data_IF_179453239042
#
_entry.id   IF_179453239042
#
_cell.length_a   1.000
_cell.length_b   1.000
_cell.length_c   1.000
_cell.angle_alpha   90.00
_cell.angle_beta   90.00
_cell.angle_gamma   90.00
#
_symmetry.space_group_name_H-M   'P 1'
#
loop_
_entity.id
_entity.type
_entity.pdbx_description
1 polymer ?
#
# COMPACT_ATOMS: atom_id res chain seq x y z
N UNK A 1 15.53 -55.67 -15.81
CA UNK A 1 16.10 -54.90 -14.58
C UNK A 1 15.30 -55.82 -13.35
N UNK A 2 15.89 -56.50 -12.88
CA UNK A 2 14.91 -57.13 -11.60
C UNK A 2 16.15 -55.87 -10.30
N UNK A 3 15.26 -55.45 -9.28
CA UNK A 3 15.86 -54.32 -8.58
C UNK A 3 16.30 -55.43 -7.27
N UNK A 4 17.05 -55.08 -6.72
CA UNK A 4 18.09 -55.94 -5.06
C UNK A 4 16.70 -56.05 -4.47
N UNK A 5 16.28 -56.71 -3.60
CA UNK A 5 15.08 -56.65 -2.58
C UNK A 5 15.32 -55.20 -1.21
N UNK A 6 16.58 -55.23 -1.07
CA UNK A 6 16.98 -54.50 -0.42
C UNK A 6 16.65 -52.27 -1.38
N UNK A 7 16.54 -52.74 -2.36
CA UNK A 7 16.92 -51.39 -2.87
C UNK A 7 14.51 -51.26 -3.03
N UNK A 8 13.94 -52.37 -2.86
CA UNK A 8 12.33 -52.29 -2.86
C UNK A 8 12.64 -51.74 -1.76
N UNK A 9 12.90 -52.56 -0.93
CA UNK A 9 12.78 -51.86 0.86
C UNK A 9 12.77 -50.69 1.13
N UNK A 10 14.25 -50.28 0.32
CA UNK A 10 14.57 -48.81 0.41
C UNK A 10 13.38 -47.50 0.33
N UNK A 11 13.22 -47.95 -1.28
CA UNK A 11 12.23 -47.04 -1.91
C UNK A 11 10.91 -47.43 -1.48
N UNK A 12 9.96 -47.79 -0.66
CA UNK A 12 9.32 -48.26 -0.56
C UNK A 12 8.84 -47.73 1.00
N UNK A 13 10.24 -47.92 2.29
CA UNK A 13 10.22 -46.91 2.95
C UNK A 13 10.32 -45.24 2.97
N UNK A 14 11.17 -44.80 1.91
CA UNK A 14 11.10 -43.26 1.23
C UNK A 14 9.70 -42.67 0.92
N UNK A 15 9.07 -44.33 0.09
CA UNK A 15 7.24 -43.60 -0.24
C UNK A 15 6.80 -43.32 0.87
N UNK A 16 6.73 -44.39 1.74
CA UNK A 16 5.75 -43.98 2.97
C UNK A 16 6.13 -42.72 3.90
N UNK A 17 7.86 -42.43 4.08
CA UNK A 17 8.20 -41.40 4.83
C UNK A 17 7.17 -40.09 3.54
N UNK A 18 7.56 -40.08 2.60
CA UNK A 18 6.83 -38.85 1.45
C UNK A 18 5.64 -38.93 2.04
N UNK A 19 4.48 -39.87 1.97
CA UNK A 19 2.93 -39.80 2.29
C UNK A 19 2.65 -39.62 3.47
N UNK A 20 3.28 -40.16 4.27
CA UNK A 20 3.54 -39.78 5.67
C UNK A 20 3.38 -37.99 5.86
N UNK A 21 4.42 -37.79 5.66
CA UNK A 21 5.06 -36.34 5.21
C UNK A 21 4.24 -35.39 4.71
N UNK A 22 3.78 -35.50 3.51
CA UNK A 22 2.54 -35.05 2.83
C UNK A 22 1.14 -34.99 3.62
N UNK A 23 0.62 -36.31 3.99
CA UNK A 23 -0.38 -36.32 5.17
C UNK A 23 -0.60 -35.23 6.27
N UNK A 24 0.40 -35.66 7.11
CA UNK A 24 0.36 -35.01 8.35
C UNK A 24 1.28 -33.55 7.90
N UNK A 25 1.47 -32.96 7.21
CA UNK A 25 1.82 -31.42 6.88
C UNK A 25 0.53 -31.10 6.37
N UNK A 26 -0.72 -31.97 5.57
CA UNK A 26 -1.59 -30.65 5.01
C UNK A 26 -2.77 -31.15 6.35
N UNK A 27 -2.68 -32.72 6.87
CA UNK A 27 -3.75 -32.06 8.31
C UNK A 27 -3.09 -31.08 9.20
N UNK A 28 -1.97 -31.05 9.20
CA UNK A 28 -1.34 -29.71 10.55
C UNK A 28 -1.83 -28.77 10.20
N UNK A 29 -1.32 -28.12 8.71
CA UNK A 29 -2.14 -26.74 8.08
C UNK A 29 -3.61 -26.54 8.23
N UNK A 30 -4.30 -27.75 7.62
CA UNK A 30 -5.64 -27.75 8.36
C UNK A 30 -6.63 -27.45 9.41
N UNK A 31 -5.52 -28.36 10.39
CA UNK A 31 -5.59 -28.05 11.93
C UNK A 31 -5.44 -26.60 12.56
N UNK A 32 -4.08 -26.28 12.04
CA UNK A 32 -3.66 -24.65 12.51
C UNK A 32 -4.48 -23.71 11.84
N UNK A 33 -5.70 -23.87 10.71
CA UNK A 33 -6.12 -23.47 10.44
C UNK A 33 -4.99 -21.99 9.25
N UNK A 34 -4.04 -22.31 9.25
CA UNK A 34 -2.79 -21.87 8.55
C UNK A 34 -3.29 -21.26 6.78
N UNK A 35 -3.72 -20.45 6.62
CA UNK A 35 -3.67 -19.93 4.77
C UNK A 35 -2.64 -19.17 4.67
N UNK A 36 -2.04 -20.02 3.59
CA UNK A 36 -0.76 -20.44 3.18
C UNK A 36 -1.46 -19.38 1.76
N UNK A 37 -2.72 -19.51 0.77
CA UNK A 37 -2.94 -18.56 -0.26
C UNK A 37 -4.17 -17.80 0.42
N UNK A 38 -3.72 -16.55 0.30
CA UNK A 38 -5.07 -15.33 0.56
C UNK A 38 -5.71 -15.47 -0.58
N UNK A 39 -7.16 -14.54 -0.20
CA UNK A 39 -8.45 -14.58 -1.06
C UNK A 39 -8.24 -13.03 -1.20
N UNK A 40 -8.84 -12.75 -2.61
CA UNK A 40 -8.55 -11.61 -2.86
C UNK A 40 -9.62 -10.73 -2.22
N UNK A 41 -9.16 -9.09 -2.25
CA UNK A 41 -10.47 -8.30 -1.42
C UNK A 41 -10.95 -7.31 -2.71
N UNK A 42 -11.85 -7.02 -2.93
CA UNK A 42 -11.99 -6.07 -3.48
C UNK A 42 -12.38 -4.45 -2.90
N UNK A 43 -11.33 -3.71 -3.89
CA UNK A 43 -12.13 -2.24 -3.84
C UNK A 43 -13.27 -2.14 -3.25
N UNK A 44 -13.96 -1.22 -2.25
CA UNK A 44 -14.78 -0.77 -2.15
C UNK A 44 -16.11 -0.11 -3.80
N UNK A 45 -15.01 0.95 -3.85
CA UNK A 45 -14.81 1.96 -5.00
C UNK A 45 -13.71 2.06 -6.29
N UNK A 46 -13.97 2.31 -7.09
CA UNK A 46 -12.78 2.46 -8.09
C UNK A 46 -11.68 3.56 -7.75
N UNK A 47 -10.43 3.34 -7.49
CA UNK A 47 -9.60 4.26 -7.64
C UNK A 47 -9.73 5.83 -8.16
N UNK A 48 -10.15 5.61 -9.40
CA UNK A 48 -10.41 7.05 -10.49
C UNK A 48 -11.55 7.67 -9.73
N UNK A 49 -12.64 7.02 -8.65
CA UNK A 49 -13.53 8.32 -8.00
C UNK A 49 -13.27 9.03 -6.99
N UNK A 50 -11.78 8.99 -6.61
CA UNK A 50 -11.07 10.07 -5.48
C UNK A 50 -11.05 11.17 -6.23
N UNK A 51 -11.40 12.38 -5.36
CA UNK A 51 -12.36 13.44 -5.87
C UNK A 51 -11.12 14.27 -6.87
N UNK A 52 -11.72 15.01 -7.41
CA UNK A 52 -10.88 16.12 -8.23
C UNK A 52 -10.20 17.41 -7.38
N UNK A 53 -10.81 17.38 -6.56
CA UNK A 53 -10.59 18.27 -5.43
C UNK A 53 -10.93 17.83 -3.99
N UNK A 54 -9.66 18.49 -3.46
CA UNK A 54 -9.41 17.82 -1.78
C UNK A 54 -8.85 19.14 -1.09
N UNK A 55 -9.47 19.44 -0.08
CA UNK A 55 -9.29 20.75 -0.07
C UNK A 55 -8.87 22.19 -0.62
N UNK A 56 -8.26 22.61 -0.59
CA UNK A 56 -7.03 23.27 -1.43
C UNK A 56 -6.32 22.77 -3.34
N UNK A 57 -6.11 21.86 -3.14
CA UNK A 57 -5.52 20.98 -4.37
C UNK A 57 -6.18 20.63 -4.90
N UNK A 58 -6.65 21.18 -6.61
CA UNK A 58 -7.26 20.55 -7.44
C UNK A 58 -6.25 19.58 -8.58
N UNK A 59 -7.11 18.82 -9.15
CA UNK A 59 -6.37 18.09 -10.37
C UNK A 59 -6.16 18.92 -11.18
N UNK A 60 -4.71 19.01 -11.61
CA UNK A 60 -4.02 19.51 -12.39
C UNK A 60 -4.02 18.40 -14.20
N UNK A 61 -4.80 18.66 -15.74
CA UNK A 61 -4.43 17.86 -16.58
C UNK A 61 -5.25 16.53 -16.72
N UNK A 62 -5.41 15.36 -17.29
CA UNK A 62 -5.72 14.07 -17.30
C UNK A 62 -4.95 13.19 -16.36
N UNK A 63 -5.70 12.30 -15.91
CA UNK A 63 -5.49 11.19 -15.16
C UNK A 63 -4.48 10.33 -16.09
N UNK A 64 -2.96 10.30 -15.99
CA UNK A 64 -2.63 8.99 -16.69
C UNK A 64 -2.90 7.85 -16.69
N UNK A 65 -2.83 7.30 -17.83
CA UNK A 65 -3.09 5.92 -18.10
C UNK A 65 -1.62 5.15 -18.34
N UNK A 66 -1.20 4.41 -17.89
CA UNK A 66 -0.07 3.40 -18.16
C UNK A 66 0.10 2.82 -19.20
N UNK A 67 0.54 2.23 -20.19
CA UNK A 67 0.55 1.32 -21.11
C UNK A 67 0.65 -0.12 -20.49
N UNK A 68 0.29 -1.12 -21.09
CA UNK A 68 0.51 -2.13 -20.61
C UNK A 68 1.47 -3.15 -20.09
N UNK A 69 2.90 -2.49 -21.11
CA UNK A 69 4.10 -3.45 -20.27
C UNK A 69 4.33 -2.61 -18.86
N UNK A 70 3.62 -1.64 -18.64
CA UNK A 70 4.27 -0.62 -17.04
C UNK A 70 2.97 -1.26 -16.41
N UNK A 71 1.93 -1.41 -16.49
CA UNK A 71 0.71 -2.42 -15.87
C UNK A 71 0.96 -3.88 -15.67
N UNK A 72 1.55 -4.39 -16.18
CA UNK A 72 2.26 -5.86 -16.29
C UNK A 72 3.41 -6.09 -15.12
N UNK A 73 4.68 -4.53 -15.38
CA UNK A 73 5.18 -4.65 -14.07
C UNK A 73 5.06 -4.08 -13.05
N UNK A 74 4.03 -3.25 -12.85
CA UNK A 74 3.44 -2.89 -11.83
C UNK A 74 2.29 -4.08 -11.09
N UNK A 75 1.97 -4.94 -11.22
CA UNK A 75 1.15 -6.41 -11.05
C UNK A 75 0.32 -5.99 -10.53
N UNK A 76 -0.28 -4.67 -10.94
CA UNK A 76 -1.90 -4.66 -10.59
C UNK A 76 -2.77 -3.65 -11.97
N UNK A 77 -4.36 -3.52 -12.37
CA UNK A 77 -4.58 -2.52 -13.12
C UNK A 77 -5.85 -2.09 -12.02
N UNK A 78 -5.23 -2.02 -10.92
CA UNK A 78 -5.82 -0.55 -10.02
C UNK A 78 -5.23 0.01 -9.13
N UNK A 79 -5.04 1.00 -9.77
CA UNK A 79 -3.97 2.44 -10.09
C UNK A 79 -4.67 3.54 -10.50
N UNK A 80 -4.14 4.39 -9.58
CA UNK A 80 -4.62 5.99 -10.22
C UNK A 80 -3.27 6.57 -9.98
N UNK A 81 -3.28 7.55 -11.12
CA UNK A 81 -1.87 8.25 -11.44
C UNK A 81 -2.17 9.86 -11.88
N UNK A 82 -2.43 10.67 -11.20
CA UNK A 82 -2.93 11.94 -11.36
C UNK A 82 -2.27 13.21 -10.51
N UNK A 83 -2.00 14.23 -11.39
CA UNK A 83 -1.25 15.50 -10.49
C UNK A 83 -2.60 16.10 -10.09
N UNK A 84 -1.91 17.17 -9.04
CA UNK A 84 -2.30 17.82 -8.52
C UNK A 84 -1.86 19.06 -8.18
N UNK A 85 -2.45 20.68 -8.19
CA UNK A 85 -1.64 22.12 -7.95
C UNK A 85 -2.78 22.30 -6.78
N UNK A 86 -1.92 23.36 -6.10
CA UNK A 86 -2.85 24.21 -4.96
C UNK A 86 -4.10 25.68 -5.39
N UNK A 87 -4.73 25.33 -5.45
CA UNK A 87 -6.02 26.31 -6.34
C UNK A 87 -6.22 25.58 -7.87
N UNK A 88 -5.61 24.70 -8.27
CA UNK A 88 -5.64 24.49 -9.48
C UNK A 88 -4.56 24.86 -10.21
N UNK A 89 -3.16 25.76 -9.91
CA UNK A 89 -2.47 26.44 -10.27
C UNK A 89 -1.28 25.51 -10.81
N UNK A 90 -0.81 25.31 -11.86
CA UNK A 90 0.89 24.72 -11.71
C UNK A 90 1.98 25.32 -11.05
N UNK A 91 2.23 26.80 -11.08
CA UNK A 91 2.75 27.62 -10.86
C UNK A 91 2.83 27.62 -8.78
N UNK A 92 2.11 26.91 -8.82
CA UNK A 92 2.36 26.81 -6.66
C UNK A 92 3.16 24.98 -6.82
N UNK A 93 3.85 24.91 -7.69
CA UNK A 93 3.72 23.50 -8.05
C UNK A 93 3.04 22.23 -8.12
N UNK A 94 3.67 21.27 -8.44
CA UNK A 94 2.58 19.96 -9.12
C UNK A 94 3.35 18.79 -8.59
N UNK A 95 2.20 18.65 -7.68
CA UNK A 95 2.20 17.30 -7.07
C UNK A 95 1.98 15.88 -7.30
N UNK A 96 2.72 14.93 -8.26
CA UNK A 96 2.21 13.71 -8.73
C UNK A 96 1.87 12.94 -7.62
N UNK A 97 0.29 12.20 -7.80
CA UNK A 97 0.12 11.43 -7.18
C UNK A 97 0.15 9.93 -7.67
N UNK A 98 0.46 9.01 -7.05
CA UNK A 98 0.39 7.83 -7.80
C UNK A 98 -0.04 6.76 -6.74
N UNK A 99 -1.51 6.03 -6.69
CA UNK A 99 -1.36 5.19 -5.88
C UNK A 99 -1.43 3.40 -6.84
N UNK A 100 -1.64 2.93 -6.03
CA UNK A 100 -1.45 0.90 -6.38
C UNK A 100 -2.06 0.37 -5.32
N UNK A 101 -3.21 -0.19 -5.69
CA UNK A 101 -4.10 -1.41 -5.13
C UNK A 101 -3.61 -3.20 -5.29
N UNK A 102 -3.34 -3.87 -4.32
CA UNK A 102 -2.39 -5.09 -4.50
C UNK A 102 -3.82 -6.10 -3.62
N UNK A 103 -4.16 -7.71 -3.92
CA UNK A 103 -4.45 -8.24 -2.96
C UNK A 103 -4.69 -9.37 -3.78
N UNK A 104 -4.82 -10.50 -3.20
CA UNK A 104 -4.67 -12.15 -3.54
C UNK A 104 -3.76 -12.76 -3.40
N UNK A 105 -2.34 -12.72 -4.18
CA UNK A 105 -1.31 -12.87 -4.88
C UNK A 105 -0.15 -11.68 -4.53
N UNK A 106 0.25 -11.80 -3.19
CA UNK A 106 1.07 -11.11 -2.26
C UNK A 106 2.41 -11.52 -2.22
N UNK A 107 2.66 -12.49 -3.15
CA UNK A 107 4.10 -12.68 -3.71
C UNK A 107 4.98 -11.64 -4.25
N UNK A 108 4.40 -10.81 -4.73
CA UNK A 108 5.17 -9.41 -5.52
C UNK A 108 5.93 -8.67 -4.57
N UNK A 109 7.01 -8.56 -5.18
CA UNK A 109 7.64 -7.46 -4.30
C UNK A 109 7.16 -6.01 -4.32
N UNK A 110 6.56 -5.11 -3.55
CA UNK A 110 6.22 -3.67 -3.94
C UNK A 110 7.20 -3.08 -4.70
N UNK A 111 6.98 -2.88 -5.79
CA UNK A 111 7.93 -1.66 -6.52
C UNK A 111 8.11 -0.61 -5.63
N UNK A 112 8.88 0.25 -5.72
CA UNK A 112 9.45 1.52 -5.23
C UNK A 112 10.21 2.27 -5.94
N UNK A 113 10.15 3.57 -5.74
CA UNK A 113 10.86 4.78 -6.59
C UNK A 113 12.25 4.48 -6.98
N UNK A 114 13.00 4.17 -5.50
CA UNK A 114 14.61 3.59 -6.00
C UNK A 114 14.75 2.95 -7.73
N UNK A 115 14.07 2.38 -7.57
CA UNK A 115 14.63 1.05 -8.96
C UNK A 115 13.58 1.67 -10.15
N UNK A 116 12.73 2.23 -9.60
CA UNK A 116 11.83 3.04 -10.78
C UNK A 116 12.26 4.00 -11.56
N UNK A 117 12.78 4.98 -10.82
CA UNK A 117 13.50 5.97 -11.04
C UNK A 117 14.71 6.02 -11.44
N UNK A 118 15.39 5.16 -10.90
CA UNK A 118 16.84 4.88 -11.56
C UNK A 118 16.88 4.33 -12.55
N UNK A 119 15.89 3.28 -13.27
CA UNK A 119 16.04 3.10 -14.21
C UNK A 119 15.60 3.73 -15.34
N UNK A 120 14.88 4.78 -15.00
CA UNK A 120 14.63 6.26 -15.98
C UNK A 120 15.77 6.84 -16.32
N UNK A 121 16.70 6.83 -15.37
CA UNK A 121 17.90 7.46 -16.13
C UNK A 121 18.13 8.96 -15.12
N UNK A 122 17.45 8.79 -13.63
CA UNK A 122 17.83 9.54 -12.34
C UNK A 122 18.29 9.05 -11.73
N UNK A 123 19.80 9.88 -11.19
CA UNK A 123 20.46 9.71 -9.83
C UNK A 123 19.66 10.23 -8.57
N UNK A 124 20.04 8.93 -7.58
CA UNK A 124 19.84 8.97 -5.80
C UNK A 124 20.70 10.04 -5.47
N UNK A 125 19.89 11.11 -4.99
CA UNK A 125 21.18 11.46 -4.34
C UNK A 125 21.47 11.58 -2.79
N UNK A 126 21.04 10.89 -2.43
CA UNK A 126 20.79 10.13 -1.13
C UNK A 126 20.17 8.71 -0.36
N UNK A 127 20.46 7.93 0.18
CA UNK A 127 19.12 6.41 0.56
C UNK A 127 18.68 6.96 1.05
N UNK A 128 17.35 6.25 0.20
CA UNK A 128 15.83 6.28 0.81
C UNK A 128 16.13 6.73 3.01
N UNK A 129 15.36 8.08 3.15
CA UNK A 129 14.88 8.15 4.57
C UNK A 129 13.51 7.78 5.02
N UNK A 130 13.06 6.94 6.26
CA UNK A 130 12.23 7.24 6.99
C UNK A 130 11.70 8.40 7.52
N UNK A 131 10.65 9.65 7.29
CA UNK A 131 10.30 10.38 7.10
C UNK A 131 9.01 10.54 7.67
N UNK A 132 8.66 11.06 9.32
CA UNK A 132 7.49 11.09 9.78
C UNK A 132 6.61 12.71 8.95
N UNK A 133 5.57 11.99 8.36
CA UNK A 133 4.77 13.72 8.11
C UNK A 133 4.02 14.18 8.73
N UNK A 134 3.79 15.36 9.20
CA UNK A 134 3.05 15.62 10.00
C UNK A 134 1.34 16.06 9.70
N UNK A 135 0.81 14.86 8.72
CA UNK A 135 -0.47 15.00 8.38
C UNK A 135 -1.58 15.14 9.88
N UNK A 136 -2.20 16.12 9.69
CA UNK A 136 -3.58 16.54 9.80
C UNK A 136 -4.50 15.16 10.83
N UNK A 137 -4.08 15.00 11.54
CA UNK A 137 -5.61 13.90 12.42
C UNK A 137 -6.28 14.79 13.26
N UNK A 138 -7.26 16.18 13.41
CA UNK A 138 -7.62 17.04 14.47
C UNK A 138 -9.40 16.14 13.68
N UNK A 139 -9.15 15.64 12.48
CA UNK A 139 -10.43 15.57 12.16
C UNK A 139 -10.57 14.00 12.76
N UNK A 140 -9.44 13.37 13.22
CA UNK A 140 -9.42 11.84 13.50
C UNK A 140 -10.22 11.41 15.11
N UNK A 141 -10.98 10.77 15.28
CA UNK A 141 -11.51 10.28 16.66
C UNK A 141 -10.59 8.86 16.50
N UNK A 142 -9.46 9.20 17.20
CA UNK A 142 -8.35 8.17 18.17
C UNK A 142 -8.81 6.92 19.11
N UNK A 143 -9.68 7.08 19.98
CA UNK A 143 -10.53 6.73 20.83
C UNK A 143 -11.56 5.44 20.53
N UNK A 144 -12.46 6.01 20.08
CA UNK A 144 -13.89 5.29 20.32
C UNK A 144 -14.09 4.32 18.53
N UNK A 145 -12.72 4.06 17.98
CA UNK A 145 -13.15 3.17 16.83
C UNK A 145 -13.14 1.52 17.76
N UNK A 146 -13.13 0.39 16.71
CA UNK A 146 -13.18 -0.85 17.22
C UNK A 146 -11.44 -1.20 16.82
N UNK A 147 -11.28 -2.52 17.86
CA UNK A 147 -10.44 -2.79 18.52
C UNK A 147 -9.63 -3.66 17.26
N UNK A 148 -8.22 -3.80 16.25
CA UNK A 148 -7.73 -4.36 15.51
C UNK A 148 -7.65 -5.54 16.43
N UNK A 149 -7.89 -6.70 15.77
CA UNK A 149 -7.93 -8.41 16.21
C UNK A 149 -6.63 -8.85 17.09
N UNK A 150 -5.66 -8.25 15.90
CA UNK A 150 -4.01 -8.97 15.70
C UNK A 150 -3.16 -8.45 16.76
N UNK A 151 -3.43 -6.99 16.93
CA UNK A 151 -3.04 -5.92 17.85
C UNK A 151 -3.56 -5.16 18.90
N UNK A 152 -4.57 -5.42 18.93
CA UNK A 152 -5.43 -4.63 20.29
C UNK A 152 -5.53 -3.46 20.26
N UNK A 153 -4.80 -2.35 19.12
CA UNK A 153 -5.31 -1.40 18.79
C UNK A 153 -6.27 -1.03 17.81
N UNK A 154 -6.90 0.27 19.28
CA UNK A 154 -7.74 1.17 18.12
C UNK A 154 -7.58 1.22 17.05
N UNK A 155 -9.07 0.91 15.84
CA UNK A 155 -8.52 1.70 14.34
C UNK A 155 -8.94 3.26 14.56
N UNK A 156 -8.50 4.68 14.36
CA UNK A 156 -9.23 5.73 14.18
C UNK A 156 -10.26 5.97 13.10
N UNK A 157 -10.93 6.91 13.57
CA UNK A 157 -12.09 6.78 12.31
C UNK A 157 -12.28 8.31 11.80
N UNK A 158 -12.51 8.53 10.61
CA UNK A 158 -12.92 9.91 10.24
C UNK A 158 -14.12 9.96 9.98
N UNK A 159 -14.41 11.22 9.42
CA UNK A 159 -16.02 11.31 9.08
C UNK A 159 -15.78 11.84 7.45
N UNK A 160 -16.23 11.23 6.44
CA UNK A 160 -15.93 11.68 4.94
C UNK A 160 -17.87 11.81 4.57
N UNK A 161 -17.83 13.07 3.72
CA UNK A 161 -19.00 13.63 3.38
C UNK A 161 -19.33 12.76 1.38
N UNK A 162 -19.88 12.62 1.38
CA UNK A 162 -20.40 11.76 0.15
C UNK A 162 -21.10 12.82 -0.80
N UNK A 163 -20.22 13.38 -2.27
CA UNK A 163 -20.17 14.29 -2.79
C UNK A 163 -22.08 14.19 -3.47
N UNK A 164 -22.11 13.08 -3.84
CA UNK A 164 -23.33 12.99 -4.48
C UNK A 164 -24.45 12.51 -3.85
N UNK A 165 -24.53 12.17 -2.64
CA UNK A 165 -25.83 12.37 -1.56
C UNK A 165 -25.53 12.74 -0.42
N UNK A 166 -24.77 13.76 -0.75
CA UNK A 166 -24.17 14.52 0.82
C UNK A 166 -24.96 13.93 2.31
N UNK A 167 -24.01 12.57 2.69
CA UNK A 167 -24.42 12.04 3.59
C UNK A 167 -22.93 11.86 4.04
N UNK A 168 -22.92 11.83 5.55
CA UNK A 168 -21.69 11.76 6.37
C UNK A 168 -21.29 10.34 6.64
N UNK A 169 -20.45 9.75 6.35
CA UNK A 169 -20.00 8.09 6.46
C UNK A 169 -18.91 7.98 7.43
N UNK A 170 -18.25 6.94 7.93
CA UNK A 170 -17.73 7.28 8.64
C UNK A 170 -16.68 5.74 8.00
N UNK A 171 -15.37 6.20 8.35
CA UNK A 171 -14.10 5.36 7.73
C UNK A 171 -13.18 4.92 8.75
N UNK A 172 -12.73 3.74 8.87
CA UNK A 172 -11.65 3.72 9.68
C UNK A 172 -10.83 3.83 8.84
N UNK A 173 -9.17 4.51 9.73
CA UNK A 173 -7.61 5.02 9.59
C UNK A 173 -7.22 3.98 9.45
N UNK A 174 -6.31 3.45 8.85
CA UNK A 174 -4.74 2.77 9.21
C UNK A 174 -4.70 3.45 10.80
N UNK A 175 -4.06 1.62 11.21
CA UNK A 175 -3.06 2.16 12.30
C UNK A 175 -1.78 2.20 11.96
N UNK A 176 -0.93 2.72 12.99
CA UNK A 176 0.56 3.28 13.08
C UNK A 176 0.89 4.54 12.22
N UNK A 177 1.93 4.95 12.04
CA UNK A 177 2.86 6.33 12.33
C UNK A 177 2.64 6.31 10.76
N UNK A 178 2.42 7.79 10.35
CA UNK A 178 2.43 8.42 9.19
C UNK A 178 3.60 8.47 8.66
N UNK A 179 4.88 7.51 8.74
CA UNK A 179 5.79 7.69 8.30
C UNK A 179 5.82 7.47 6.65
N UNK A 180 6.67 8.26 5.80
CA UNK A 180 7.10 7.80 4.51
C UNK A 180 8.46 7.47 3.84
N UNK A 181 8.63 6.57 3.05
CA UNK A 181 10.05 6.45 2.40
C UNK A 181 10.38 7.17 1.62
N UNK A 182 11.35 8.38 1.69
CA UNK A 182 11.45 9.79 1.05
C UNK A 182 13.10 9.45 0.45
N UNK A 183 12.95 9.89 -0.81
CA UNK A 183 14.29 10.05 -1.77
C UNK A 183 14.65 10.92 -2.24
N UNK A 184 15.51 11.62 -2.73
CA UNK A 184 15.58 12.96 -4.00
C UNK A 184 16.66 12.50 -4.74
N UNK A 185 15.82 12.94 -6.02
CA UNK A 185 16.71 12.31 -7.36
C UNK A 185 17.13 13.94 -7.83
N UNK A 186 17.88 13.62 -8.94
CA UNK A 186 18.25 14.43 -9.72
C UNK A 186 18.55 14.28 -11.11
N UNK A 187 18.25 14.98 -11.88
CA UNK A 187 18.54 14.93 -13.32
C UNK A 187 20.27 16.05 -13.30
N UNK A 188 21.24 15.09 -14.21
CA UNK A 188 22.38 15.08 -14.48
C UNK A 188 22.54 16.37 -15.54
N UNK A 189 21.71 16.39 -16.38
CA UNK A 189 21.84 17.54 -17.26
C UNK A 189 20.76 18.82 -16.36
N UNK A 190 19.77 18.83 -15.25
CA UNK A 190 19.26 19.88 -14.59
C UNK A 190 19.62 19.61 -13.23
N UNK A 191 20.90 20.51 -12.43
CA UNK A 191 20.99 20.45 -11.27
C UNK A 191 19.82 21.65 -10.63
N UNK A 192 19.06 22.54 -10.82
CA UNK A 192 18.29 23.52 -10.46
C UNK A 192 17.42 23.14 -9.74
N UNK A 193 16.95 21.81 -10.04
CA UNK A 193 15.63 20.91 -9.27
C UNK A 193 15.99 19.80 -9.02
N UNK A 194 15.34 19.48 -8.11
CA UNK A 194 15.28 17.66 -7.33
C UNK A 194 13.62 17.43 -7.69
N UNK A 195 13.72 15.96 -7.83
CA UNK A 195 12.50 15.25 -7.88
C UNK A 195 12.91 14.27 -6.40
N UNK A 196 11.80 15.31 -5.56
CA UNK A 196 11.47 14.63 -4.53
C UNK A 196 10.10 13.72 -4.49
N UNK A 197 10.74 12.03 -4.08
CA UNK A 197 9.85 11.62 -4.08
C UNK A 197 9.38 10.41 -2.67
N UNK A 198 8.55 10.53 -2.28
CA UNK A 198 7.86 9.20 -0.97
C UNK A 198 6.97 8.53 -1.29
N UNK A 199 6.98 7.60 -0.43
CA UNK A 199 5.95 6.31 -0.59
C UNK A 199 5.56 5.73 1.04
N UNK A 200 4.21 5.50 1.17
CA UNK A 200 4.00 4.91 2.11
C UNK A 200 3.06 3.91 1.27
N UNK A 201 2.87 2.64 2.79
CA UNK A 201 1.69 1.53 2.01
C UNK A 201 0.51 1.83 3.33
N UNK A 202 -0.29 1.12 2.95
CA UNK A 202 -1.66 0.66 3.77
C UNK A 202 -1.65 -0.26 3.67
N UNK A 203 -0.88 -1.58 4.38
CA UNK A 203 -1.57 -2.64 4.05
C UNK A 203 -2.09 -3.33 5.29
N UNK A 204 -3.73 -4.19 5.39
CA UNK A 204 -4.15 -4.61 6.36
C UNK A 204 -5.07 -3.90 7.41
N UNK A 205 -5.00 -2.44 6.48
CA UNK A 205 -5.37 -1.10 7.67
C UNK A 205 -4.43 -0.73 8.17
N UNK A 206 -3.02 -0.84 8.16
CA UNK A 206 -1.68 -0.61 8.93
C UNK A 206 -1.01 0.72 8.00
N UNK A 207 -0.26 1.83 8.40
CA UNK A 207 0.66 1.88 7.61
C UNK A 207 1.64 1.55 8.16
N UNK A 208 2.60 1.62 7.22
CA UNK A 208 3.93 1.25 6.87
C UNK A 208 5.01 2.02 5.77
N UNK A 209 6.18 2.72 5.88
CA UNK A 209 7.20 2.96 4.94
C UNK A 209 8.11 1.93 4.49
N UNK A 210 7.74 0.89 5.00
CA UNK A 210 8.76 0.03 4.93
C UNK A 210 8.03 -1.41 3.41
N UNK A 211 8.51 -2.00 2.07
CA UNK A 211 8.01 -3.12 1.45
C UNK A 211 8.25 -4.12 2.19
N UNK A 212 9.24 -4.41 3.28
CA UNK A 212 9.40 -5.81 3.97
C UNK A 212 7.98 -6.20 4.75
N UNK A 213 7.78 -5.06 5.29
CA UNK A 213 6.44 -5.32 6.34
C UNK A 213 5.74 -4.83 5.84
N UNK A 214 5.36 -4.93 4.67
CA UNK A 214 4.26 -5.22 4.14
C UNK A 214 3.93 -6.71 3.59
N UNK A 215 5.33 -7.03 3.31
CA UNK A 215 5.05 -8.86 3.20
C UNK A 215 4.22 -9.52 4.59
N UNK A 216 5.13 -9.18 5.49
CA UNK A 216 4.95 -9.56 7.17
C UNK A 216 3.34 -9.34 7.30
N UNK A 217 3.36 -8.81 6.75
CA UNK A 217 1.41 -7.98 6.87
C UNK A 217 0.49 -9.07 6.02
N UNK A 218 0.95 -9.30 5.12
CA UNK A 218 0.79 -9.26 4.03
C UNK A 218 0.29 -11.61 4.06
N UNK A 219 1.34 -11.94 4.44
CA UNK A 219 1.86 -13.33 4.71
C UNK A 219 1.46 -13.51 6.34
N UNK A 220 0.40 -12.92 7.28
CA UNK A 220 0.19 -13.14 7.93
C UNK A 220 -0.61 -14.55 8.04
N UNK A 221 -0.40 -15.39 8.23
CA UNK A 221 -1.09 -17.08 8.02
C UNK A 221 -2.20 -16.94 8.93
N UNK A 222 -2.51 -16.62 9.25
CA UNK A 222 -3.95 -16.47 10.50
C UNK A 222 -4.76 -15.72 9.38
N UNK A 223 -4.92 -14.97 9.06
CA UNK A 223 -5.70 -14.55 8.07
C UNK A 223 -5.96 -15.01 6.99
N UNK A 224 -7.16 -15.12 6.13
CA UNK A 224 -7.93 -15.58 5.38
C UNK A 224 -7.39 -14.80 3.93
N UNK A 225 -7.65 -13.41 4.09
CA UNK A 225 -7.33 -12.28 2.98
C UNK A 225 -6.67 -11.70 3.50
N UNK A 226 -6.09 -10.89 2.66
CA UNK A 226 -4.93 -9.90 2.66
C UNK A 226 -4.81 -8.57 1.51
N UNK A 227 -4.51 -7.70 1.75
CA UNK A 227 -4.25 -6.51 0.71
C UNK A 227 -3.41 -5.37 1.36
N UNK A 228 -2.86 -4.77 -0.34
CA UNK A 228 -1.76 -3.64 0.58
C UNK A 228 -2.03 -2.38 -0.98
N UNK A 229 -1.75 -1.25 -0.10
CA UNK A 229 -2.27 -0.26 -1.31
C UNK A 229 -0.77 0.46 -0.77
N UNK A 230 -0.15 1.04 -2.45
CA UNK A 230 0.96 1.64 -1.77
C UNK A 230 0.70 3.28 -2.36
N UNK A 231 0.74 4.34 -1.12
CA UNK A 231 0.71 5.69 -1.90
C UNK A 231 1.81 6.44 -1.99
N UNK A 232 2.13 6.94 -3.28
CA UNK A 232 3.82 7.61 -3.65
C UNK A 232 3.03 8.92 -3.81
N UNK A 233 3.77 10.23 -3.51
CA UNK A 233 3.83 11.34 -3.64
C UNK A 233 5.44 11.85 -4.24
N UNK A 234 5.21 12.68 -5.15
CA UNK A 234 5.89 13.68 -5.98
C UNK A 234 6.11 14.80 -6.67
N UNK A 235 7.20 15.63 -6.38
CA UNK A 235 7.21 17.13 -7.05
C UNK A 235 8.67 17.01 -7.16
N UNK A 236 8.53 17.83 -8.36
CA UNK A 236 9.85 18.72 -8.77
C UNK A 236 9.77 20.11 -7.56
N UNK A 237 10.73 20.12 -6.72
CA UNK A 237 11.09 21.30 -5.83
C UNK A 237 12.49 22.02 -6.15
N UNK A 238 12.80 22.86 -6.28
CA UNK A 238 13.93 23.87 -6.57
C UNK A 238 14.63 23.36 -5.10
N UNK A 239 16.51 23.50 -5.95
CA UNK A 239 17.21 23.48 -4.79
C UNK A 239 17.22 24.34 -3.43
N UNK A 240 16.47 25.63 -3.67
CA UNK A 240 16.78 26.84 -3.24
C UNK A 240 15.82 26.30 -1.97
N UNK A 241 14.70 26.00 -2.00
CA UNK A 241 14.06 25.64 -1.41
C UNK A 241 13.71 24.53 -0.43
N UNK A 242 14.90 23.85 -0.30
CA UNK A 242 15.04 23.08 0.80
C UNK A 242 13.78 21.58 0.90
N UNK A 243 14.66 20.88 -0.47
CA UNK A 243 13.16 20.56 -1.45
C UNK A 243 12.81 18.95 -0.63
N UNK A 244 13.07 18.65 0.48
CA UNK A 244 12.45 17.78 1.46
C UNK A 244 11.45 17.98 1.84
N UNK A 245 11.85 19.25 3.00
CA UNK A 245 11.09 20.30 3.92
C UNK A 245 9.84 20.65 3.58
N UNK A 246 10.14 21.26 2.05
CA UNK A 246 9.36 21.87 1.13
C UNK A 246 7.99 20.62 0.64
N UNK A 247 8.93 19.85 0.53
CA UNK A 247 8.24 18.37 0.03
C UNK A 247 7.00 17.89 1.22
N UNK A 248 7.94 17.98 2.08
CA UNK A 248 7.14 16.94 3.06
C UNK A 248 5.73 17.57 3.96
N UNK A 249 6.18 19.42 3.47
CA UNK A 249 4.68 20.06 4.05
C UNK A 249 3.52 20.12 2.88
N UNK A 250 3.77 20.12 1.68
CA UNK A 250 2.66 19.81 1.04
C UNK A 250 2.43 18.75 1.09
N UNK A 251 3.23 17.78 1.08
CA UNK A 251 2.74 15.84 0.99
C UNK A 251 1.78 15.84 2.28
N UNK A 252 2.26 16.12 3.47
CA UNK A 252 1.02 16.06 4.42
C UNK A 252 0.13 16.94 4.43
N UNK A 253 -0.33 17.94 4.00
CA UNK A 253 -1.24 18.85 3.55
C UNK A 253 -2.22 18.10 2.42
N UNK A 254 -1.40 17.12 1.22
CA UNK A 254 -2.90 16.84 0.64
C UNK A 254 -3.10 15.70 0.94
N UNK A 255 -2.06 14.81 1.46
CA UNK A 255 -2.09 13.46 2.62
C UNK A 255 -3.54 13.37 3.50
N UNK A 256 -3.43 14.68 4.17
CA UNK A 256 -4.61 14.99 5.51
C UNK A 256 -6.41 15.07 4.89
N UNK A 257 -5.84 16.16 3.43
CA UNK A 257 -7.56 15.61 2.61
C UNK A 257 -7.34 14.58 1.91
N UNK A 258 -6.41 14.04 1.33
CA UNK A 258 -6.79 11.96 1.07
C UNK A 258 -6.96 11.16 1.71
N UNK A 259 -5.79 10.90 2.80
CA UNK A 259 -6.24 9.76 3.35
C UNK A 259 -7.88 9.35 4.10
N UNK A 260 -9.08 10.19 4.57
CA UNK A 260 -10.19 9.83 4.83
C UNK A 260 -10.68 9.64 3.60
N UNK A 261 -10.71 10.13 2.19
CA UNK A 261 -11.34 9.79 1.02
C UNK A 261 -10.97 8.19 0.11
N UNK A 262 -9.53 8.09 0.76
CA UNK A 262 -8.89 6.88 -0.14
C UNK A 262 -9.27 5.74 0.50
N UNK A 263 -9.65 6.13 1.77
CA UNK A 263 -9.88 4.52 2.64
C UNK A 263 -11.34 4.48 2.53
N UNK A 264 -12.44 5.11 2.38
CA UNK A 264 -13.72 4.73 1.66
C UNK A 264 -13.35 4.11 0.80
N UNK A 265 -12.44 4.51 -0.17
CA UNK A 265 -12.35 3.14 -1.59
C UNK A 265 -11.46 1.82 -1.33
N UNK A 266 -10.76 2.26 -0.05
CA UNK A 266 -10.07 0.95 0.36
C UNK A 266 -11.35 -0.18 1.23
N UNK A 267 -10.90 -1.74 1.18
CA UNK A 267 -11.59 -2.36 1.97
C UNK A 267 -11.82 -2.23 3.34
N UNK A 268 -13.06 -2.35 4.32
CA UNK A 268 -12.73 -1.98 5.13
C UNK A 268 -12.66 -3.28 6.03
N UNK A 269 -11.44 -3.42 6.59
CA UNK A 269 -10.51 -4.32 7.20
C UNK A 269 -11.47 -4.71 8.15
N UNK A 270 -12.07 -3.90 8.68
CA UNK A 270 -13.07 -4.39 10.14
C UNK A 270 -14.08 -5.16 10.14
N UNK A 271 -14.63 -5.19 9.10
CA UNK A 271 -15.43 -6.18 8.57
C UNK A 271 -15.22 -7.48 8.27
N UNK A 272 -13.83 -7.34 7.62
CA UNK A 272 -13.37 -8.79 7.07
C UNK A 272 -12.65 -9.54 8.37
N UNK A 273 -12.13 -8.89 9.26
CA UNK A 273 -11.73 -9.33 10.56
C UNK A 273 -12.75 -9.90 11.57
N UNK A 274 -14.31 -9.05 11.30
CA UNK A 274 -15.29 -9.67 12.12
C UNK A 274 -15.45 -10.62 11.49
N UNK A 275 -15.82 -10.74 10.35
CA UNK A 275 -16.16 -12.30 8.99
C UNK A 275 -15.04 -13.35 9.56
N UNK A 276 -13.80 -13.07 9.59
CA UNK A 276 -12.65 -14.25 9.78
C UNK A 276 -13.13 -14.72 11.19
N UNK A 277 -13.42 -13.87 12.44
CA UNK A 277 -13.77 -14.44 13.63
C UNK A 277 -14.74 -15.12 13.69
N UNK A 278 -15.60 -15.18 13.16
CA UNK A 278 -17.13 -15.91 13.01
C UNK A 278 -17.04 -17.42 12.44
N UNK A 279 -15.72 -17.48 11.56
CA UNK A 279 -15.86 -18.67 10.74
C UNK A 279 -14.61 -19.55 11.02
N UNK A 280 -13.84 -19.22 12.58
CA UNK A 280 -13.23 -20.09 12.84
C UNK A 280 -13.48 -20.39 14.94
#
# INVERSE_FOLDING_TARGET
MRFRPSIQLAFVSVVIVLIASAVGFRATVSSLNLYLRKEPVALQQSLDTIPTKLGRWKRVGLDSRLGEAMVESLGTRFYLDRQYAIDGNPANGVMTLHIAYYTGMIDAVPHVPERCWGAAGLNMVNQPAAILLPIDQSKWDLVSGPKNVSTGVIYPTAKVIDLVTRREEVVYMPIGETEMSVTVFQDEQNSSSRLVGGYLFIANARFTSSPNVVKTYAFDLSSRSSYYCKVQCSMFVNESEQPVDKWSELTADLLSELLPSLMRRLPDWTLIEASQSKEN
#
